data_IF_871806950482
#
_entry.id   IF_871806950482
#
_cell.length_a   1.000
_cell.length_b   1.000
_cell.length_c   1.000
_cell.angle_alpha   90.00
_cell.angle_beta   90.00
_cell.angle_gamma   90.00
#
_symmetry.space_group_name_H-M   'P 1'
#
loop_
_entity.id
_entity.type
_entity.pdbx_description
1 polymer ?
#
# COMPACT_ATOMS: atom_id res chain seq x y z
N UNK A 1 -27.81 63.13 -31.60
CA UNK A 1 -28.36 61.76 -31.37
C UNK A 1 -29.70 61.71 -31.40
N UNK A 2 -30.37 61.34 -32.42
CA UNK A 2 -31.98 60.85 -32.11
C UNK A 2 -32.43 59.53 -31.04
N UNK A 3 -33.11 59.46 -30.84
CA UNK A 3 -34.08 58.16 -29.99
C UNK A 3 -33.53 57.01 -30.55
N UNK A 4 -33.32 56.86 -31.74
CA UNK A 4 -33.07 55.84 -32.32
C UNK A 4 -31.61 54.98 -32.27
N UNK A 5 -31.16 55.94 -32.29
CA UNK A 5 -29.49 55.60 -32.31
C UNK A 5 -28.87 55.28 -31.06
N UNK A 6 -29.67 55.80 -29.88
CA UNK A 6 -29.67 55.86 -28.34
C UNK A 6 -29.69 54.11 -28.35
N UNK A 7 -31.16 53.64 -28.99
CA UNK A 7 -31.54 52.35 -28.97
C UNK A 7 -30.86 51.32 -29.64
N UNK A 8 -30.21 51.65 -30.84
CA UNK A 8 -29.26 50.96 -31.03
C UNK A 8 -28.23 50.27 -30.40
N UNK A 9 -27.66 51.34 -30.17
CA UNK A 9 -26.05 51.47 -29.33
C UNK A 9 -26.61 50.47 -27.94
N UNK A 10 -27.62 50.75 -27.22
CA UNK A 10 -28.02 50.07 -26.28
C UNK A 10 -27.84 48.73 -26.20
N UNK A 11 -28.69 48.05 -27.52
CA UNK A 11 -28.79 46.77 -28.35
C UNK A 11 -27.59 46.29 -28.22
N UNK A 12 -26.89 46.90 -29.30
CA UNK A 12 -25.16 46.60 -29.41
C UNK A 12 -24.63 46.15 -28.47
N UNK A 13 -24.57 46.60 -27.02
CA UNK A 13 -23.93 46.79 -26.18
C UNK A 13 -24.02 45.78 -25.62
N UNK A 14 -25.85 45.36 -25.12
CA UNK A 14 -25.79 44.14 -24.40
C UNK A 14 -25.60 43.15 -24.99
N UNK A 15 -25.83 43.12 -26.37
CA UNK A 15 -25.39 41.79 -27.37
C UNK A 15 -23.43 41.31 -27.28
N UNK A 16 -22.96 42.35 -27.20
CA UNK A 16 -21.76 42.25 -27.19
C UNK A 16 -21.26 41.50 -25.31
N UNK A 17 -22.28 42.61 -24.36
CA UNK A 17 -22.07 41.80 -22.94
C UNK A 17 -22.69 40.23 -23.03
N UNK A 18 -23.63 39.81 -23.58
CA UNK A 18 -23.90 38.41 -23.65
C UNK A 18 -22.80 37.37 -24.11
N UNK A 19 -22.26 37.91 -25.27
CA UNK A 19 -21.22 36.85 -26.31
C UNK A 19 -20.37 36.84 -25.03
N UNK A 20 -19.50 37.93 -24.69
CA UNK A 20 -18.51 38.04 -23.47
C UNK A 20 -18.60 37.07 -22.71
N UNK A 21 -19.89 36.88 -21.85
CA UNK A 21 -20.78 35.91 -20.85
C UNK A 21 -20.84 34.73 -21.16
N UNK A 22 -20.96 34.33 -22.56
CA UNK A 22 -21.33 33.32 -23.34
C UNK A 22 -19.75 32.74 -23.30
N UNK A 23 -19.08 33.12 -23.55
CA UNK A 23 -17.32 32.71 -23.81
C UNK A 23 -16.35 32.98 -22.62
N UNK A 24 -16.97 33.56 -21.31
CA UNK A 24 -16.36 33.32 -20.33
C UNK A 24 -16.95 31.73 -19.76
N UNK A 25 -17.84 31.83 -19.69
CA UNK A 25 -18.86 30.42 -19.16
C UNK A 25 -18.18 28.97 -19.92
N UNK A 26 -17.94 29.66 -21.49
CA UNK A 26 -17.27 28.06 -21.98
C UNK A 26 -15.89 28.08 -21.88
N UNK A 27 -15.05 29.13 -21.66
CA UNK A 27 -13.87 29.11 -21.23
C UNK A 27 -13.55 28.51 -19.17
N UNK A 28 -14.77 28.89 -18.90
CA UNK A 28 -14.44 27.79 -17.33
C UNK A 28 -14.72 26.44 -17.18
N UNK A 29 -15.43 26.38 -18.38
CA UNK A 29 -16.03 24.85 -18.25
C UNK A 29 -15.08 24.03 -18.99
N UNK A 30 -14.36 24.54 -20.13
CA UNK A 30 -13.04 23.94 -20.53
C UNK A 30 -12.09 24.22 -19.54
N UNK A 31 -11.30 25.43 -18.63
CA UNK A 31 -10.59 24.79 -17.50
C UNK A 31 -10.64 23.82 -16.13
N UNK A 32 -12.17 22.91 -16.18
CA UNK A 32 -12.45 22.06 -15.57
C UNK A 32 -11.93 20.59 -16.11
N UNK A 33 -12.28 20.43 -17.43
CA UNK A 33 -11.78 19.71 -18.26
C UNK A 33 -10.26 19.22 -18.09
N UNK A 34 -10.14 20.79 -18.26
CA UNK A 34 -7.93 20.67 -18.41
C UNK A 34 -8.03 19.43 -17.34
N UNK A 35 -8.38 20.32 -16.14
CA UNK A 35 -7.39 20.11 -14.77
C UNK A 35 -7.96 18.54 -14.68
N UNK A 36 -9.26 18.19 -15.02
CA UNK A 36 -9.18 16.29 -15.03
C UNK A 36 -8.69 15.64 -16.05
N UNK A 37 -7.99 16.63 -17.11
CA UNK A 37 -7.35 15.56 -17.81
C UNK A 37 -5.73 15.97 -17.78
N UNK A 38 -5.36 16.73 -16.82
CA UNK A 38 -3.80 16.67 -16.27
C UNK A 38 -4.06 15.44 -15.30
N UNK A 39 -5.04 15.58 -14.29
CA UNK A 39 -4.99 14.59 -13.48
C UNK A 39 -5.04 13.14 -13.79
N UNK A 40 -5.90 13.43 -14.70
CA UNK A 40 -5.83 11.67 -15.54
C UNK A 40 -4.90 11.19 -16.18
N UNK A 41 -3.83 12.38 -16.65
CA UNK A 41 -2.32 12.33 -17.32
C UNK A 41 -1.67 11.79 -16.02
N UNK A 42 -1.95 12.40 -15.24
CA UNK A 42 -0.84 12.47 -14.11
C UNK A 42 -0.79 10.90 -13.34
N UNK A 43 -2.11 10.45 -12.90
CA UNK A 43 -2.71 9.32 -12.23
C UNK A 43 -2.25 8.27 -13.41
N UNK A 44 -2.67 8.02 -14.31
CA UNK A 44 -2.71 6.94 -15.45
C UNK A 44 -2.18 6.94 -16.49
N UNK A 45 -1.15 8.26 -17.12
CA UNK A 45 0.16 8.21 -17.67
C UNK A 45 1.30 7.29 -17.79
N UNK A 46 1.65 7.29 -18.67
CA UNK A 46 2.79 5.82 -18.99
C UNK A 46 3.78 5.86 -17.73
N UNK A 47 4.59 7.16 -17.40
CA UNK A 47 5.22 7.66 -15.93
C UNK A 47 4.72 6.61 -14.87
N UNK A 48 3.18 7.46 -14.69
CA UNK A 48 2.54 6.76 -12.91
C UNK A 48 2.65 5.68 -13.29
N UNK A 49 1.76 5.11 -14.63
CA UNK A 49 1.77 3.78 -14.40
C UNK A 49 3.05 2.69 -14.52
N UNK A 50 4.31 3.23 -14.75
CA UNK A 50 6.03 2.63 -14.49
C UNK A 50 5.77 2.53 -12.77
N UNK A 51 5.77 3.77 -11.97
CA UNK A 51 5.74 3.86 -10.84
C UNK A 51 5.05 2.97 -9.87
N UNK A 52 4.04 3.05 -10.61
CA UNK A 52 3.13 1.83 -9.48
C UNK A 52 3.72 0.66 -9.64
N UNK A 53 3.76 -0.07 -10.99
CA UNK A 53 5.17 -0.90 -11.58
C UNK A 53 6.00 -1.44 -10.44
N UNK A 54 6.99 -0.17 -10.81
CA UNK A 54 8.02 -0.32 -9.27
C UNK A 54 7.44 -0.52 -8.40
N UNK A 55 6.38 0.05 -7.82
CA UNK A 55 6.21 -0.31 -6.07
C UNK A 55 5.36 -1.63 -6.28
N UNK A 56 4.77 -2.27 -6.73
CA UNK A 56 4.53 -3.35 -6.88
C UNK A 56 5.67 -4.80 -6.78
N UNK A 57 6.45 -4.37 -7.47
CA UNK A 57 7.46 -5.36 -7.57
C UNK A 57 8.28 -4.88 -6.30
N UNK A 58 8.62 -4.26 -5.63
CA UNK A 58 8.77 -3.77 -3.94
C UNK A 58 8.70 -4.28 -3.41
N UNK A 59 6.75 -4.01 -3.28
CA UNK A 59 6.57 -4.31 -2.40
C UNK A 59 6.40 -6.69 -2.43
N UNK A 60 6.83 -6.97 -3.25
CA UNK A 60 6.78 -8.22 -4.03
C UNK A 60 8.04 -8.58 -3.21
N UNK A 61 8.72 -7.98 -3.42
CA UNK A 61 10.61 -8.41 -2.78
C UNK A 61 10.45 -8.00 -1.39
N UNK A 62 9.47 -6.96 -0.64
CA UNK A 62 9.52 -6.76 0.77
C UNK A 62 9.03 -7.84 1.15
N UNK A 63 8.03 -8.50 0.68
CA UNK A 63 6.96 -9.68 1.12
C UNK A 63 7.83 -11.17 1.58
N UNK A 64 8.95 -11.37 0.41
CA UNK A 64 9.79 -12.12 0.00
C UNK A 64 10.63 -11.84 1.24
N UNK A 65 11.32 -11.54 1.62
CA UNK A 65 12.16 -10.96 2.52
C UNK A 65 11.60 -11.34 4.05
N UNK A 66 10.36 -10.67 4.33
CA UNK A 66 9.64 -11.22 4.95
C UNK A 66 9.34 -12.55 5.74
N UNK A 67 8.66 -13.22 4.34
CA UNK A 67 8.77 -14.85 4.53
C UNK A 67 10.07 -15.49 4.84
N UNK A 68 11.47 -14.88 4.46
CA UNK A 68 12.34 -15.71 4.62
C UNK A 68 13.11 -14.99 5.92
N UNK A 69 12.34 -13.59 6.42
CA UNK A 69 12.71 -13.47 8.36
C UNK A 69 11.84 -14.16 8.85
N UNK A 70 10.94 -14.93 8.54
CA UNK A 70 9.91 -15.92 9.16
C UNK A 70 10.37 -17.23 9.44
N UNK A 71 11.18 -17.64 8.30
CA UNK A 71 12.32 -18.81 8.65
C UNK A 71 13.19 -18.46 9.64
N UNK A 72 14.19 -17.42 9.48
CA UNK A 72 14.95 -17.05 10.56
C UNK A 72 14.42 -16.85 11.76
N UNK A 73 13.28 -16.41 12.45
CA UNK A 73 12.66 -16.18 13.74
C UNK A 73 12.03 -17.44 13.95
N UNK A 74 11.66 -18.68 13.61
CA UNK A 74 11.28 -19.75 13.51
C UNK A 74 11.72 -20.90 14.29
N UNK A 75 13.34 -20.74 13.32
CA UNK A 75 14.27 -21.14 14.02
C UNK A 75 14.85 -21.19 15.29
N UNK A 76 15.25 -19.33 15.39
CA UNK A 76 15.70 -18.47 16.60
C UNK A 76 14.59 -19.02 17.75
N UNK A 77 13.45 -19.37 17.47
CA UNK A 77 12.17 -19.48 18.63
C UNK A 77 13.06 -21.22 19.03
N UNK A 78 12.89 -21.98 18.01
CA UNK A 78 13.72 -23.64 18.65
C UNK A 78 14.57 -23.59 18.36
N UNK A 79 15.53 -22.72 18.91
CA UNK A 79 16.93 -22.38 18.98
C UNK A 79 17.00 -22.14 20.34
N UNK A 80 16.22 -21.52 21.22
CA UNK A 80 16.27 -21.52 22.43
C UNK A 80 15.76 -22.96 23.33
N UNK A 81 14.58 -23.48 22.52
CA UNK A 81 14.78 -24.87 23.43
C UNK A 81 15.69 -25.53 22.84
N UNK A 82 16.16 -25.57 22.03
CA UNK A 82 17.63 -26.60 22.15
C UNK A 82 18.73 -25.91 22.97
N UNK A 83 19.08 -24.55 23.03
CA UNK A 83 20.05 -24.12 24.03
C UNK A 83 20.30 -24.63 25.37
N UNK A 84 18.52 -24.63 25.62
CA UNK A 84 18.38 -24.65 27.29
C UNK A 84 18.21 -26.17 27.49
N UNK A 85 17.49 -27.42 26.64
CA UNK A 85 18.18 -28.39 26.78
C UNK A 85 19.18 -28.99 26.54
N UNK A 86 20.38 -28.48 26.04
CA UNK A 86 21.19 -28.65 26.24
C UNK A 86 21.91 -28.61 27.05
N UNK A 87 21.75 -27.47 27.94
CA UNK A 87 22.35 -26.82 29.09
C UNK A 87 21.70 -27.80 30.45
N UNK A 88 20.59 -27.85 30.45
CA UNK A 88 19.51 -28.10 31.65
C UNK A 88 18.58 -29.73 31.37
N UNK A 89 18.96 -30.22 30.24
CA UNK A 89 18.73 -31.38 30.17
C UNK A 89 17.24 -31.34 29.33
N UNK A 90 16.42 -32.54 29.25
CA UNK A 90 15.53 -32.47 28.52
C UNK A 90 14.43 -32.85 29.44
N UNK A 91 14.46 -32.65 30.78
CA UNK A 91 13.40 -32.47 31.93
C UNK A 91 12.82 -31.51 32.47
N UNK A 92 12.55 -31.11 31.56
CA UNK A 92 12.25 -29.39 32.33
C UNK A 92 11.52 -29.26 33.53
N UNK A 93 10.86 -30.27 34.35
CA UNK A 93 10.68 -30.41 35.96
C UNK A 93 11.66 -30.63 36.58
N UNK A 94 13.06 -30.91 36.39
CA UNK A 94 14.28 -30.72 37.05
C UNK A 94 15.07 -29.54 37.07
N UNK A 95 14.52 -28.01 35.95
CA UNK A 95 15.08 -27.11 35.98
C UNK A 95 14.73 -26.41 37.22
N UNK A 96 16.18 -25.25 37.48
CA UNK A 96 16.49 -24.91 38.64
C UNK A 96 15.37 -23.46 38.29
N UNK A 97 14.42 -23.57 39.50
CA UNK A 97 13.44 -22.01 39.12
C UNK A 97 13.62 -21.08 38.37
N UNK A 98 14.58 -20.54 38.91
CA UNK A 98 15.56 -19.37 38.20
C UNK A 98 15.47 -19.62 36.32
N UNK A 99 16.32 -20.95 36.28
CA UNK A 99 16.06 -21.38 34.57
C UNK A 99 15.04 -21.46 34.11
N UNK A 100 13.74 -21.77 34.89
CA UNK A 100 12.97 -22.08 34.53
C UNK A 100 12.00 -20.44 33.80
N UNK A 101 12.30 -19.42 34.73
CA UNK A 101 11.91 -18.26 34.79
C UNK A 101 12.48 -17.41 32.96
N UNK A 102 13.75 -17.62 33.28
CA UNK A 102 14.63 -17.65 32.32
C UNK A 102 14.03 -17.82 30.46
N UNK A 103 13.87 -18.98 30.90
CA UNK A 103 13.29 -20.20 29.57
C UNK A 103 12.24 -19.62 29.31
N UNK A 104 11.04 -19.25 30.65
CA UNK A 104 9.87 -18.50 29.81
C UNK A 104 9.80 -17.71 28.85
N UNK A 105 10.79 -16.72 29.99
CA UNK A 105 10.66 -15.15 29.09
C UNK A 105 11.41 -15.41 28.04
N UNK A 106 12.68 -16.62 27.60
CA UNK A 106 13.40 -15.97 26.53
C UNK A 106 12.63 -16.57 25.48
N UNK A 107 11.64 -17.91 25.80
CA UNK A 107 11.09 -18.31 24.71
C UNK A 107 9.53 -17.17 24.49
N UNK A 108 8.88 -16.42 25.23
CA UNK A 108 7.73 -15.77 25.51
C UNK A 108 8.57 -14.47 23.59
N UNK A 109 9.47 -13.80 24.39
CA UNK A 109 10.10 -12.98 23.55
C UNK A 109 10.39 -13.56 22.21
N UNK A 110 11.28 -15.04 21.93
CA UNK A 110 11.36 -15.11 20.64
C UNK A 110 9.83 -15.23 19.45
N UNK A 111 9.00 -15.90 20.50
CA UNK A 111 7.35 -16.19 20.11
C UNK A 111 6.81 -14.10 19.49
N UNK A 112 7.02 -13.74 20.77
CA UNK A 112 6.23 -12.15 19.95
C UNK A 112 7.16 -11.45 19.14
N UNK A 113 8.78 -12.09 18.92
CA UNK A 113 10.11 -11.56 17.38
C UNK A 113 8.70 -11.96 16.51
N UNK A 114 8.66 -13.34 16.25
CA UNK A 114 8.10 -14.36 15.28
C UNK A 114 6.64 -13.39 14.75
N UNK A 115 5.80 -13.30 15.70
CA UNK A 115 4.16 -12.89 16.09
C UNK A 115 4.29 -11.52 14.72
N UNK A 116 5.47 -10.77 15.73
CA UNK A 116 5.49 -9.01 14.63
C UNK A 116 6.11 -9.27 13.39
N UNK A 117 7.07 -10.27 13.26
CA UNK A 117 7.21 -10.59 11.74
C UNK A 117 6.12 -10.77 10.85
N UNK A 118 5.46 -11.95 11.06
CA UNK A 118 4.18 -12.32 10.70
C UNK A 118 3.36 -10.95 10.57
N UNK A 119 2.98 -10.45 11.74
CA UNK A 119 1.93 -9.14 11.77
C UNK A 119 2.15 -8.11 10.30
N UNK A 120 3.86 -8.13 10.07
CA UNK A 120 4.23 -6.97 9.44
C UNK A 120 3.98 -7.57 8.10
N UNK A 121 4.60 -8.70 7.77
CA UNK A 121 4.22 -9.44 6.67
C UNK A 121 2.43 -9.67 6.34
N UNK A 122 1.47 -9.51 7.00
CA UNK A 122 0.70 -9.91 6.47
C UNK A 122 -0.12 -8.27 6.40
N UNK A 123 0.34 -6.88 6.87
CA UNK A 123 0.63 -5.90 6.85
C UNK A 123 0.60 -5.80 4.98
N UNK A 124 2.10 -6.21 5.38
CA UNK A 124 2.36 -5.88 3.23
C UNK A 124 1.52 -6.53 2.35
N UNK A 125 1.35 -7.95 2.78
CA UNK A 125 0.41 -8.41 1.88
C UNK A 125 -0.89 -8.02 1.40
N UNK A 126 -1.65 -7.39 2.91
CA UNK A 126 -3.08 -6.73 2.56
C UNK A 126 -3.02 -5.38 1.51
N UNK A 127 -1.80 -4.30 2.16
CA UNK A 127 -1.67 -3.31 0.94
C UNK A 127 -1.39 -3.81 -0.11
N UNK A 128 -0.55 -4.95 -0.61
CA UNK A 128 -0.47 -5.16 -1.36
C UNK A 128 -1.69 -5.64 -2.57
N UNK A 129 -2.79 -6.57 -1.86
CA UNK A 129 -3.89 -6.58 -2.23
C UNK A 129 -4.99 -5.84 -2.56
N UNK A 130 -4.86 -4.68 -1.36
CA UNK A 130 -5.50 -3.45 -1.66
C UNK A 130 -5.36 -2.63 -2.79
N UNK A 131 -4.22 -2.63 -2.98
CA UNK A 131 -3.64 -1.72 -4.35
C UNK A 131 -3.77 -2.38 -5.72
N UNK A 132 -3.88 -3.99 -5.53
CA UNK A 132 -3.79 -4.74 -6.99
C UNK A 132 -5.34 -4.42 -7.12
N UNK A 133 -6.51 -4.38 -6.06
CA UNK A 133 -7.55 -3.92 -6.68
C UNK A 133 -8.01 -2.58 -7.33
N UNK A 134 -7.23 -1.69 -7.06
CA UNK A 134 -7.53 -0.60 -7.45
C UNK A 134 -7.33 -0.03 -8.42
N UNK A 135 -5.91 -0.66 -8.48
CA UNK A 135 -5.03 -0.93 -10.14
C UNK A 135 -5.52 -2.12 -10.98
N UNK A 136 -5.73 -2.27 -12.52
CA UNK A 136 -5.66 -3.01 -13.13
C UNK A 136 -4.10 -3.67 -13.42
N UNK A 137 -4.18 -4.49 -12.22
CA UNK A 137 -2.89 -4.84 -12.41
C UNK A 137 -2.25 -6.19 -13.67
N UNK A 138 -3.82 -6.65 -13.73
CA UNK A 138 -3.57 -7.91 -14.56
C UNK A 138 -2.97 -8.00 -15.81
N UNK A 139 -2.59 -7.37 -16.58
CA UNK A 139 -1.83 -6.75 -17.99
C UNK A 139 -0.56 -6.83 -17.35
N UNK A 140 0.17 -6.17 -16.12
CA UNK A 140 1.40 -6.37 -15.98
C UNK A 140 2.14 -7.25 -14.97
N UNK A 141 1.08 -8.26 -14.47
CA UNK A 141 1.61 -9.34 -14.29
C UNK A 141 2.22 -10.36 -14.66
N UNK A 142 3.30 -10.84 -14.70
CA UNK A 142 4.03 -12.33 -15.33
C UNK A 142 3.68 -13.08 -13.92
N UNK A 143 3.62 -14.25 -14.48
CA UNK A 143 3.30 -15.58 -13.03
C UNK A 143 4.49 -15.31 -12.05
N UNK A 144 6.07 -14.96 -12.36
CA UNK A 144 6.91 -14.79 -11.07
C UNK A 144 6.70 -13.81 -10.51
N UNK A 145 5.83 -12.82 -10.74
CA UNK A 145 5.88 -11.37 -10.11
C UNK A 145 4.38 -11.06 -8.83
N UNK A 146 3.72 -12.28 -8.85
CA UNK A 146 2.68 -12.21 -7.79
C UNK A 146 3.36 -13.03 -6.19
N UNK A 147 3.37 -11.89 -5.48
CA UNK A 147 3.43 -12.42 -4.00
C UNK A 147 2.15 -13.45 -3.79
N UNK A 148 2.49 -14.20 -2.18
CA UNK A 148 1.40 -14.84 -1.99
C UNK A 148 -0.08 -14.08 -1.43
N UNK A 149 -1.14 -14.36 -2.00
CA UNK A 149 -2.36 -13.79 -1.84
C UNK A 149 -3.01 -14.05 -0.57
N UNK A 150 -2.86 -14.94 -0.15
CA UNK A 150 -3.07 -15.46 2.06
C UNK A 150 -2.60 -14.98 2.74
N UNK A 151 -2.82 -14.47 3.85
CA UNK A 151 -2.05 -14.14 4.95
C UNK A 151 -1.43 -15.71 5.24
N UNK A 152 -0.35 -15.06 6.17
CA UNK A 152 0.25 -16.10 6.83
C UNK A 152 -0.77 -16.48 8.47
N UNK A 153 -1.14 -17.73 7.84
CA UNK A 153 -1.79 -17.76 9.64
C UNK A 153 -0.73 -18.71 10.21
N UNK A 154 0.07 -18.45 11.15
CA UNK A 154 1.29 -19.03 12.03
C UNK A 154 0.42 -19.55 13.14
N UNK A 155 -0.14 -20.67 13.33
CA UNK A 155 -0.57 -21.47 14.80
C UNK A 155 0.99 -21.48 15.22
N UNK A 156 0.71 -21.13 16.40
CA UNK A 156 2.23 -20.94 17.76
C UNK A 156 1.43 -22.70 17.99
N UNK A 157 1.95 -23.84 17.59
CA UNK A 157 2.54 -24.98 18.12
C UNK A 157 3.00 -25.22 19.16
#
# INVERSE_FOLDING_TARGET
MTRNEFGTFFQWGCSILLLIFALSAVAYGLGWIGSAADVAKDEFGPAAALKKYEWFIDQKNAIGKADQDIVLFEKKRADVDIQYVATYGADRSRWLPSSQVQYNQAAATARDDLLAVVSNRNGLVKEYNEQSEKFNWAPFQTRPDLPPRTFFNYVVK
#
